data_IF_588658862562
#
_entry.id   IF_588658862562
#
_cell.length_a   1.000
_cell.length_b   1.000
_cell.length_c   1.000
_cell.angle_alpha   90.00
_cell.angle_beta   90.00
_cell.angle_gamma   90.00
#
_symmetry.space_group_name_H-M   'P 1'
#
loop_
_entity.id
_entity.type
_entity.pdbx_description
1 polymer ?
#
# COMPACT_ATOMS: atom_id res chain seq x y z
N UNK A 1 0.10 1.71 -14.62
CA UNK A 1 1.52 1.79 -14.41
C UNK A 1 2.07 0.66 -13.84
N UNK A 2 2.39 -0.41 -13.83
CA UNK A 2 2.96 -1.36 -12.94
C UNK A 2 3.68 -0.73 -11.65
N UNK A 3 3.50 -1.23 -10.75
CA UNK A 3 4.39 -1.19 -9.59
C UNK A 3 6.03 -1.54 -10.05
N UNK A 4 7.12 -1.15 -9.67
CA UNK A 4 8.54 -1.26 -10.22
C UNK A 4 9.08 -1.65 -8.21
N UNK A 5 8.85 -2.94 -8.66
CA UNK A 5 9.13 -4.05 -7.19
C UNK A 5 10.49 -3.59 -6.78
N UNK A 6 11.43 -3.56 -8.08
CA UNK A 6 13.26 -3.69 -7.53
C UNK A 6 13.38 -2.24 -6.72
N UNK A 7 12.42 -0.84 -6.99
CA UNK A 7 12.68 0.20 -6.30
C UNK A 7 12.14 -0.03 -4.92
N UNK A 8 10.38 -0.87 -4.92
CA UNK A 8 10.18 -1.40 -3.85
C UNK A 8 11.19 -1.44 -2.72
N UNK A 9 11.46 -2.72 -3.06
CA UNK A 9 12.61 -3.84 -2.62
C UNK A 9 14.02 -2.65 -2.05
N UNK A 10 14.34 -2.16 -2.94
CA UNK A 10 15.37 -1.19 -2.53
C UNK A 10 14.87 0.28 -1.67
N UNK A 11 13.78 0.83 -1.39
CA UNK A 11 13.10 1.67 -0.65
C UNK A 11 12.65 0.82 1.14
N UNK A 12 12.17 -0.02 0.82
CA UNK A 12 11.69 -0.74 1.90
C UNK A 12 12.45 -2.18 2.59
N UNK A 13 13.26 -2.89 1.59
CA UNK A 13 13.46 -4.36 1.67
C UNK A 13 14.04 -4.45 3.71
N UNK A 14 14.80 -3.54 4.07
CA UNK A 14 15.73 -3.21 4.91
C UNK A 14 14.99 -3.45 6.47
N UNK A 15 13.64 -2.54 6.11
CA UNK A 15 12.26 -2.08 6.53
C UNK A 15 12.24 -0.40 6.53
N UNK A 16 11.11 -0.17 6.88
CA UNK A 16 11.07 1.54 6.22
C UNK A 16 10.05 2.21 7.52
N UNK A 17 10.07 3.16 7.76
CA UNK A 17 8.72 4.00 8.43
C UNK A 17 8.06 5.14 7.64
N UNK A 18 7.13 5.07 6.89
CA UNK A 18 6.44 6.20 5.68
C UNK A 18 5.28 6.36 7.06
N UNK A 19 4.79 7.75 6.28
CA UNK A 19 3.62 8.86 7.22
C UNK A 19 2.47 8.00 6.98
N UNK A 20 1.81 7.81 7.73
CA UNK A 20 0.05 7.90 7.10
C UNK A 20 -0.58 8.87 6.68
N UNK A 21 -1.55 8.33 5.48
CA UNK A 21 -2.68 9.59 4.68
C UNK A 21 -3.23 10.91 5.67
N UNK A 22 -3.27 10.46 6.52
CA UNK A 22 -3.87 11.40 7.54
C UNK A 22 -3.07 12.52 8.17
N UNK A 23 -1.26 11.90 7.95
CA UNK A 23 -0.24 12.49 8.59
C UNK A 23 -0.64 12.18 10.37
N UNK A 24 0.76 12.68 10.98
CA UNK A 24 1.04 12.56 12.43
C UNK A 24 1.19 11.01 13.22
N UNK A 25 1.43 10.18 12.04
CA UNK A 25 1.12 8.89 12.64
C UNK A 25 2.47 8.17 11.38
N UNK A 26 2.89 7.25 12.01
CA UNK A 26 3.68 6.57 10.52
C UNK A 26 3.30 4.97 10.67
N UNK A 27 3.45 4.46 9.94
CA UNK A 27 3.28 2.81 9.00
C UNK A 27 4.75 2.20 9.37
N UNK A 28 4.92 0.93 10.03
CA UNK A 28 6.14 0.66 9.96
C UNK A 28 6.14 -0.78 8.88
N UNK A 29 6.85 -0.84 8.05
CA UNK A 29 7.28 -2.22 6.80
C UNK A 29 8.36 -2.09 7.37
N UNK A 30 8.67 -3.88 7.58
CA UNK A 30 9.71 -4.21 7.88
C UNK A 30 10.72 -5.00 7.19
N UNK A 31 10.19 -6.03 5.92
CA UNK A 31 10.80 -6.32 5.12
C UNK A 31 9.73 -6.22 3.64
N UNK A 32 10.55 -6.24 2.36
CA UNK A 32 10.33 -6.65 1.51
C UNK A 32 10.04 -8.07 0.61
N UNK A 33 9.33 -8.94 -0.32
CA UNK A 33 9.85 -9.65 -0.63
C UNK A 33 8.46 -10.23 -1.76
N UNK A 34 9.09 -11.53 -2.37
CA UNK A 34 8.07 -11.76 -3.54
C UNK A 34 6.57 -11.90 -3.01
N UNK A 35 6.24 -11.91 -1.96
CA UNK A 35 4.90 -12.34 -1.17
C UNK A 35 3.96 -10.47 -1.28
N UNK A 36 4.81 -9.93 -0.53
CA UNK A 36 4.60 -8.13 -0.57
C UNK A 36 5.65 -7.59 0.20
N UNK A 37 4.82 -6.49 0.66
CA UNK A 37 5.16 -5.53 1.88
C UNK A 37 4.69 -5.82 2.99
N UNK A 38 5.97 -6.56 4.15
CA UNK A 38 5.33 -6.36 5.64
C UNK A 38 5.60 -5.41 6.45
N UNK A 39 4.55 -5.39 7.01
CA UNK A 39 4.20 -4.44 8.12
C UNK A 39 3.96 -4.82 9.36
N UNK A 40 3.80 -3.61 10.26
CA UNK A 40 3.70 -4.82 11.46
C UNK A 40 3.20 -2.43 12.24
N UNK A 41 2.50 -3.34 13.52
CA UNK A 41 2.75 -2.25 14.66
C UNK A 41 3.01 -2.96 16.38
N UNK A 42 2.90 -2.26 17.13
CA UNK A 42 2.86 -2.72 18.05
C UNK A 42 2.03 -4.11 18.86
N UNK A 43 0.84 -4.58 18.37
CA UNK A 43 -0.18 -5.07 18.25
C UNK A 43 -0.48 -6.34 17.07
N UNK A 44 0.11 -5.94 15.82
CA UNK A 44 -0.10 -6.91 15.21
C UNK A 44 0.77 -7.18 13.85
N UNK A 45 1.01 -7.91 12.90
CA UNK A 45 1.71 -7.97 11.50
C UNK A 45 0.88 -8.36 10.94
N UNK A 46 1.13 -8.08 9.27
CA UNK A 46 0.37 -8.67 8.33
C UNK A 46 1.19 -8.28 6.90
N UNK A 47 0.71 -8.63 6.08
CA UNK A 47 1.30 -8.42 4.44
C UNK A 47 0.35 -7.45 3.19
N UNK A 48 0.89 -6.84 2.85
CA UNK A 48 0.31 -6.06 1.87
C UNK A 48 0.77 -6.77 0.67
N UNK A 49 -0.03 -7.67 0.25
CA UNK A 49 0.48 -8.93 -1.03
C UNK A 49 0.62 -8.30 -2.31
N UNK A 50 1.60 -8.78 -2.78
CA UNK A 50 1.79 -8.00 -4.48
C UNK A 50 0.81 -8.01 -5.24
N UNK A 51 0.24 -9.03 -5.34
CA UNK A 51 -1.21 -8.93 -6.35
C UNK A 51 -2.42 -8.26 -5.91
N UNK A 52 -3.17 -7.71 -4.70
CA UNK A 52 -3.58 -6.87 -4.46
C UNK A 52 -3.19 -5.60 -4.56
N UNK A 53 -1.63 -4.87 -4.04
CA UNK A 53 -1.68 -3.88 -4.37
C UNK A 53 -1.40 -3.52 -5.94
N UNK A 54 -1.06 -4.63 -6.90
CA UNK A 54 -0.95 -4.41 -8.42
C UNK A 54 -2.89 -4.17 -8.80
N UNK A 55 -3.29 -5.02 -8.72
CA UNK A 55 -4.57 -5.03 -8.84
C UNK A 55 -5.03 -3.46 -8.69
N UNK A 56 -4.93 -3.24 -7.17
CA UNK A 56 -5.77 -1.43 -6.34
C UNK A 56 -4.90 -0.31 -7.49
N UNK A 57 -3.54 -0.38 -8.06
CA UNK A 57 -3.15 0.14 -8.78
C UNK A 57 -3.43 0.24 -10.39
N UNK A 58 -3.74 -1.10 -11.08
CA UNK A 58 -4.30 -1.19 -11.89
C UNK A 58 -5.94 -0.88 -12.10
N UNK A 59 -6.45 -0.86 -11.27
CA UNK A 59 -8.13 0.06 -11.00
C UNK A 59 -8.27 1.50 -10.78
N UNK A 60 -6.95 2.11 -10.36
CA UNK A 60 -7.06 3.55 -10.16
C UNK A 60 -6.31 4.09 -11.44
N UNK A 61 -5.40 2.81 -12.46
CA UNK A 61 -5.15 3.82 -13.18
C UNK A 61 -6.28 3.63 -14.53
N UNK A 62 -7.02 2.84 -14.68
CA UNK A 62 -8.22 2.40 -15.25
C UNK A 62 -9.14 3.45 -14.81
N UNK A 63 -9.15 4.83 -13.96
CA UNK A 63 -10.11 4.91 -13.27
C UNK A 63 -11.50 4.28 -12.44
N UNK A 64 -11.79 3.23 -12.69
CA UNK A 64 -12.28 2.64 -11.81
C UNK A 64 -12.36 2.97 -10.11
N UNK A 65 -11.39 3.10 -9.76
CA UNK A 65 -10.63 3.13 -7.91
C UNK A 65 -10.07 4.74 -8.26
N UNK A 66 -10.91 5.70 -7.46
CA UNK A 66 -10.05 6.80 -6.92
C UNK A 66 -8.58 7.13 -6.64
N UNK A 67 -8.06 8.01 -7.32
CA UNK A 67 -6.52 8.33 -6.71
C UNK A 67 -6.49 8.93 -5.35
N UNK A 68 -7.89 9.71 -4.74
CA UNK A 68 -7.56 10.44 -4.30
C UNK A 68 -7.76 8.87 -2.67
N UNK A 69 -6.48 9.52 -1.76
CA UNK A 69 -5.93 7.57 -0.54
C UNK A 69 -7.67 8.05 0.14
N UNK A 70 -8.37 8.91 0.85
CA UNK A 70 -9.71 8.75 1.59
C UNK A 70 -10.58 7.96 0.71
N UNK A 71 -11.44 7.79 -0.54
CA UNK A 71 -11.68 7.58 -0.89
C UNK A 71 -11.30 5.84 -1.66
N UNK A 72 -10.56 6.09 -2.24
CA UNK A 72 -9.45 4.89 -2.36
C UNK A 72 -9.65 3.75 -1.70
N UNK A 73 -9.97 3.97 -0.27
CA UNK A 73 -9.55 3.14 0.90
C UNK A 73 -10.95 1.95 0.65
N UNK A 74 -11.87 3.04 0.62
CA UNK A 74 -13.09 1.91 0.84
C UNK A 74 -13.82 1.48 -0.57
N UNK A 75 -12.99 1.95 -1.69
CA UNK A 75 -12.69 1.19 -3.04
C UNK A 75 -12.28 0.00 -3.29
N UNK A 76 -11.29 -0.06 -2.43
CA UNK A 76 -10.11 -0.74 -2.59
C UNK A 76 -10.85 -2.37 -1.86
N UNK A 77 -11.38 -2.09 -0.66
CA UNK A 77 -12.02 -3.25 0.07
C UNK A 77 -13.15 -3.73 -0.94
N UNK A 78 -13.67 -3.09 -1.82
CA UNK A 78 -14.80 -3.40 -2.44
C UNK A 78 -14.60 -4.12 -3.89
N UNK A 79 -13.62 -3.80 -4.13
CA UNK A 79 -12.68 -3.77 -5.79
C UNK A 79 -11.42 -5.27 -5.36
N UNK A 80 -10.70 -5.01 -4.67
CA UNK A 80 -9.93 -5.74 -4.49
C UNK A 80 -9.85 -7.01 -3.11
N UNK A 81 -9.14 -6.18 -1.88
CA UNK A 81 -9.50 -7.11 -0.58
C UNK A 81 -10.21 -6.22 0.28
N UNK A 82 -10.99 -6.87 1.49
CA UNK A 82 -10.96 -6.25 2.73
C UNK A 82 -10.02 -6.38 3.91
N UNK A 83 -8.37 -6.24 3.46
CA UNK A 83 -7.63 -6.79 4.18
C UNK A 83 -6.70 -5.25 4.54
N UNK A 84 -6.06 -4.55 5.54
CA UNK A 84 -5.70 -3.99 5.46
C UNK A 84 -5.62 -2.73 4.72
N UNK A 85 -6.89 -2.21 3.78
CA UNK A 85 -6.81 -1.36 3.00
C UNK A 85 -6.23 -0.17 3.10
N UNK A 86 -6.66 0.86 4.07
CA UNK A 86 -5.76 2.19 4.64
C UNK A 86 -4.51 1.61 4.59
N UNK A 87 -3.77 0.53 5.43
CA UNK A 87 -1.91 0.90 5.28
C UNK A 87 -1.78 0.52 3.51
N UNK A 88 -2.44 -0.14 2.86
CA UNK A 88 -2.52 -0.24 1.18
C UNK A 88 -2.17 1.46 0.90
N UNK A 89 -3.19 1.96 1.14
CA UNK A 89 -3.42 3.12 0.86
C UNK A 89 -1.87 4.50 1.15
N UNK A 90 -1.93 3.92 2.50
CA UNK A 90 -0.37 4.79 2.88
C UNK A 90 1.01 4.53 2.21
N UNK A 91 0.60 3.20 1.81
CA UNK A 91 1.98 2.35 0.84
C UNK A 91 2.24 3.08 -0.72
N UNK A 92 0.99 3.22 -0.88
CA UNK A 92 0.86 3.55 -2.70
C UNK A 92 0.51 4.87 -2.92
N UNK A 93 0.23 5.86 -1.55
CA UNK A 93 0.38 6.73 -1.97
C UNK A 93 1.73 7.55 -1.62
N UNK A 94 2.78 6.66 -0.80
CA UNK A 94 3.97 7.13 -0.60
C UNK A 94 4.84 6.96 -1.95
N UNK A 95 4.45 5.88 -2.62
CA UNK A 95 4.96 5.41 -4.12
C UNK A 95 4.35 6.23 -4.81
N UNK A 96 3.30 7.43 -4.73
CA UNK A 96 3.48 8.21 -5.54
C UNK A 96 2.06 7.93 -6.27
N UNK A 97 1.30 6.75 -6.50
CA UNK A 97 0.15 6.04 -7.19
C UNK A 97 -1.11 7.24 -6.84
N UNK A 98 -1.33 7.94 -5.63
CA UNK A 98 -2.46 7.97 -4.65
C UNK A 98 -2.22 9.50 -3.91
N UNK A 99 -3.12 10.51 -4.39
CA UNK A 99 -2.97 11.90 -3.91
C UNK A 99 -3.33 11.83 -2.52
#
# INVERSE_FOLDING_TARGET
>A
MPIDWAEVERRYGEGAKIPTVAGGKTLEITSVDADGIHIRNALWRDTLRREDLEKGVELVENGVVSRQAGKFVEEYRTFVVDVRATSAAHVLKHLGFLE
#
